data_IF_694666536406
#
_entry.id   IF_694666536406
#
_cell.length_a   1.000
_cell.length_b   1.000
_cell.length_c   1.000
_cell.angle_alpha   90.00
_cell.angle_beta   90.00
_cell.angle_gamma   90.00
#
_symmetry.space_group_name_H-M   'P 1'
#
loop_
_entity.id
_entity.type
_entity.pdbx_description
1 polymer ?
#
# COMPACT_ATOMS: atom_id res chain seq x y z
N UNK A 1 18.88 -2.47 8.74
CA UNK A 1 20.51 -2.85 9.02
C UNK A 1 21.09 -1.89 10.21
N UNK A 2 20.61 -0.97 11.01
CA UNK A 2 21.43 -0.83 12.08
C UNK A 2 21.91 -1.59 13.51
N UNK A 3 21.61 -2.59 13.29
CA UNK A 3 21.98 -4.00 14.20
C UNK A 3 22.64 -4.84 14.05
N UNK A 4 23.44 -4.63 12.54
CA UNK A 4 24.68 -5.69 11.79
C UNK A 4 26.06 -4.89 11.78
N UNK A 5 26.70 -5.87 12.73
CA UNK A 5 28.37 -5.52 12.92
C UNK A 5 28.87 -5.24 11.69
N UNK A 6 30.04 -3.81 11.86
CA UNK A 6 30.74 -3.13 10.70
C UNK A 6 31.45 -4.01 9.69
N UNK A 7 32.00 -4.96 10.56
CA UNK A 7 32.92 -6.39 9.48
C UNK A 7 31.68 -7.14 8.52
N UNK A 8 30.71 -7.26 9.22
CA UNK A 8 29.97 -8.03 8.15
C UNK A 8 29.22 -6.78 7.27
N UNK A 9 28.76 -5.67 7.38
CA UNK A 9 28.65 -4.69 6.44
C UNK A 9 29.63 -4.67 5.01
N UNK A 10 30.99 -4.30 5.97
CA UNK A 10 31.68 -4.17 5.14
C UNK A 10 32.57 -5.30 3.78
N UNK A 11 31.89 -6.86 4.32
CA UNK A 11 32.27 -8.21 3.57
C UNK A 11 31.08 -7.95 2.70
N UNK A 12 29.86 -7.80 2.75
CA UNK A 12 28.89 -7.46 1.79
C UNK A 12 28.73 -6.69 1.00
N UNK A 13 29.42 -5.53 1.03
CA UNK A 13 29.95 -4.39 0.10
C UNK A 13 30.80 -4.74 -0.89
N UNK A 14 31.96 -5.72 -0.82
CA UNK A 14 32.96 -6.02 -1.48
C UNK A 14 32.66 -7.33 -2.82
N UNK A 15 31.68 -7.55 -2.50
CA UNK A 15 30.41 -7.91 -3.64
C UNK A 15 30.31 -7.08 -4.82
N UNK A 16 29.70 -7.74 -5.98
CA UNK A 16 28.63 -7.37 -6.55
C UNK A 16 27.83 -6.77 -6.22
N UNK A 17 26.90 -6.00 -5.79
CA UNK A 17 25.78 -5.35 -5.65
C UNK A 17 25.09 -4.86 -6.35
N UNK A 18 24.03 -5.64 -6.98
CA UNK A 18 22.87 -5.12 -7.60
C UNK A 18 22.07 -4.77 -6.65
N UNK A 19 21.14 -3.69 -7.29
CA UNK A 19 19.88 -3.23 -6.64
C UNK A 19 18.79 -4.05 -7.50
N UNK A 20 17.63 -4.29 -6.31
CA UNK A 20 16.69 -5.18 -7.03
C UNK A 20 15.48 -4.14 -7.18
N UNK A 21 14.63 -3.48 -7.96
CA UNK A 21 13.62 -2.73 -7.99
C UNK A 21 12.99 -3.68 -8.59
N UNK A 22 11.34 -3.24 -8.18
CA UNK A 22 10.30 -3.43 -8.64
C UNK A 22 10.21 -3.61 -10.05
N UNK A 23 9.68 -4.82 -10.77
CA UNK A 23 9.45 -4.82 -12.39
C UNK A 23 8.60 -4.10 -12.88
N UNK A 24 8.75 -3.38 -14.21
CA UNK A 24 8.11 -2.63 -14.79
C UNK A 24 6.74 -3.26 -15.84
N UNK A 25 6.06 -3.17 -16.18
CA UNK A 25 4.86 -3.10 -16.78
C UNK A 25 5.25 -4.36 -17.78
N UNK A 26 6.60 -4.15 -18.76
CA UNK A 26 7.02 -4.74 -20.07
C UNK A 26 7.47 -6.29 -18.95
N UNK A 27 8.15 -5.90 -18.10
CA UNK A 27 8.95 -7.15 -17.16
C UNK A 27 7.70 -8.27 -16.26
N UNK A 28 6.92 -7.33 -16.15
CA UNK A 28 5.75 -7.47 -15.04
C UNK A 28 4.80 -9.13 -16.66
N UNK A 29 5.01 -8.63 -17.49
CA UNK A 29 3.91 -8.94 -18.82
C UNK A 29 4.80 -10.62 -19.06
N UNK A 30 6.03 -10.16 -18.80
CA UNK A 30 6.90 -11.24 -19.66
C UNK A 30 7.07 -12.30 -17.84
N UNK A 31 6.69 -11.95 -17.10
CA UNK A 31 6.96 -12.93 -16.08
C UNK A 31 6.16 -13.85 -15.97
N UNK A 32 4.69 -12.92 -15.83
CA UNK A 32 3.20 -13.45 -15.87
C UNK A 32 3.31 -14.66 -16.84
N UNK A 33 3.70 -14.19 -18.52
CA UNK A 33 3.42 -15.27 -19.54
C UNK A 33 4.55 -16.52 -18.98
N UNK A 34 5.64 -16.08 -18.48
CA UNK A 34 6.65 -17.25 -18.64
C UNK A 34 6.39 -18.39 -17.59
N UNK A 35 5.36 -17.65 -16.70
CA UNK A 35 4.92 -17.97 -15.19
C UNK A 35 4.10 -19.49 -15.72
N UNK A 36 2.88 -18.35 -16.73
CA UNK A 36 1.82 -19.48 -17.44
C UNK A 36 2.61 -20.72 -18.32
N UNK A 37 3.30 -20.35 -18.97
CA UNK A 37 3.92 -21.03 -20.11
C UNK A 37 4.33 -22.51 -18.73
N UNK A 38 5.37 -22.38 -17.67
CA UNK A 38 5.67 -23.16 -16.86
C UNK A 38 4.67 -23.88 -15.97
N UNK A 39 3.53 -23.37 -15.68
CA UNK A 39 2.34 -23.92 -15.21
C UNK A 39 1.21 -24.44 -16.17
N UNK A 40 1.32 -24.48 -17.74
CA UNK A 40 0.91 -24.91 -18.44
C UNK A 40 -0.65 -24.00 -18.56
N UNK A 41 -0.54 -22.84 -18.20
CA UNK A 41 -1.84 -22.31 -18.34
C UNK A 41 -2.09 -21.35 -19.58
N UNK A 42 -3.29 -21.49 -20.43
CA UNK A 42 -3.57 -21.10 -21.77
C UNK A 42 -4.01 -19.47 -21.41
N UNK A 43 -2.85 -18.32 -21.05
CA UNK A 43 -2.61 -17.26 -20.80
C UNK A 43 -2.48 -16.60 -22.53
N UNK A 44 -3.68 -15.74 -22.48
CA UNK A 44 -3.64 -14.77 -23.94
C UNK A 44 -2.70 -13.22 -23.55
N UNK A 45 -2.38 -13.19 -24.71
CA UNK A 45 -1.53 -11.76 -24.17
C UNK A 45 -2.51 -9.88 -23.47
N UNK A 46 -3.83 -10.60 -24.17
CA UNK A 46 -4.73 -9.64 -23.10
C UNK A 46 -5.03 -9.41 -22.10
N UNK A 47 -5.05 -10.94 -21.51
CA UNK A 47 -5.45 -11.28 -20.30
C UNK A 47 -3.90 -11.17 -19.55
N UNK A 48 -2.78 -11.32 -19.71
CA UNK A 48 -1.15 -10.79 -19.25
C UNK A 48 -1.59 -9.78 -19.25
N UNK A 49 -1.56 -8.75 -20.07
CA UNK A 49 -1.52 -7.12 -19.87
C UNK A 49 -2.59 -6.77 -18.61
N UNK A 50 -3.84 -7.41 -18.87
CA UNK A 50 -4.51 -6.59 -17.85
C UNK A 50 -4.49 -7.20 -16.06
N UNK A 51 -3.68 -8.23 -16.54
CA UNK A 51 -3.05 -8.98 -14.88
C UNK A 51 -1.85 -7.96 -14.68
N UNK A 52 -0.98 -7.59 -15.55
CA UNK A 52 0.27 -7.06 -14.93
C UNK A 52 -0.26 -5.49 -14.78
N UNK A 53 -1.31 -4.99 -15.42
CA UNK A 53 -1.70 -3.62 -15.27
C UNK A 53 -2.48 -3.18 -13.53
N UNK A 54 -2.97 -4.35 -13.55
CA UNK A 54 -3.83 -4.54 -12.02
C UNK A 54 -3.18 -5.02 -10.79
N UNK A 55 -1.94 -5.68 -11.27
CA UNK A 55 -1.49 -6.14 -10.14
C UNK A 55 0.18 -4.89 -9.82
N UNK A 56 0.53 -4.36 -9.02
CA UNK A 56 1.90 -3.25 -9.21
C UNK A 56 2.42 -3.39 -7.81
N UNK A 57 2.14 -4.13 -6.96
CA UNK A 57 2.58 -4.37 -5.49
C UNK A 57 4.21 -4.97 -5.62
N UNK A 58 4.09 -6.44 -6.38
CA UNK A 58 5.36 -7.17 -6.58
C UNK A 58 4.94 -8.28 -6.77
N UNK A 59 6.26 -9.46 -7.15
CA UNK A 59 5.88 -10.49 -8.41
C UNK A 59 4.99 -11.58 -7.78
N UNK A 60 5.55 -11.62 -6.37
CA UNK A 60 4.73 -13.00 -5.38
C UNK A 60 2.68 -12.66 -5.58
N UNK A 61 2.22 -11.49 -5.43
CA UNK A 61 1.39 -11.05 -6.23
C UNK A 61 0.34 -10.73 -7.25
N UNK A 62 1.68 -10.63 -8.39
CA UNK A 62 1.63 -11.29 -9.54
C UNK A 62 1.18 -12.44 -10.05
N UNK A 63 2.08 -13.23 -9.74
CA UNK A 63 1.62 -14.60 -9.58
C UNK A 63 0.67 -15.39 -8.82
N UNK A 64 0.09 -14.80 -7.60
CA UNK A 64 -1.11 -15.03 -6.91
C UNK A 64 -1.99 -15.19 -7.67
N UNK A 65 -2.16 -14.06 -8.28
CA UNK A 65 -3.45 -13.80 -9.20
C UNK A 65 -3.20 -14.35 -9.96
N UNK A 66 -2.68 -14.74 -10.99
CA UNK A 66 -2.70 -15.87 -12.19
C UNK A 66 -3.20 -16.69 -11.63
N UNK A 67 -2.39 -17.91 -10.85
CA UNK A 67 -2.79 -19.12 -10.53
C UNK A 67 -4.73 -18.70 -9.39
N UNK A 68 -5.20 -17.83 -8.89
CA UNK A 68 -6.19 -17.49 -8.59
C UNK A 68 -7.30 -17.26 -9.69
N UNK A 69 -6.80 -16.74 -10.39
CA UNK A 69 -7.77 -16.76 -11.72
C UNK A 69 -8.09 -18.19 -12.52
N UNK A 70 -6.49 -18.69 -12.55
CA UNK A 70 -7.05 -20.02 -13.14
C UNK A 70 -7.46 -21.26 -12.25
N UNK A 71 -7.19 -20.76 -11.14
CA UNK A 71 -8.11 -22.29 -10.49
C UNK A 71 -10.14 -21.71 -10.54
N UNK A 72 -10.08 -20.25 -10.38
CA UNK A 72 -11.47 -19.86 -10.22
C UNK A 72 -11.96 -19.88 -11.85
N UNK A 73 -11.58 -20.33 -12.92
CA UNK A 73 -11.79 -20.86 -14.35
C UNK A 73 -11.52 -22.15 -14.44
N UNK A 74 -10.63 -23.16 -13.48
CA UNK A 74 -11.15 -24.53 -13.53
C UNK A 74 -12.31 -24.76 -12.61
N UNK A 75 -12.68 -24.27 -11.45
CA UNK A 75 -13.48 -24.61 -10.80
C UNK A 75 -15.21 -24.07 -11.05
N UNK A 76 -15.06 -22.85 -11.66
CA UNK A 76 -16.42 -22.70 -12.19
C UNK A 76 -16.85 -23.21 -13.94
N UNK A 77 -15.86 -23.98 -14.51
CA UNK A 77 -16.08 -24.43 -15.63
C UNK A 77 -16.34 -23.24 -16.99
N UNK A 78 -15.46 -21.84 -16.27
CA UNK A 78 -15.72 -20.49 -17.89
C UNK A 78 -14.46 -20.71 -18.09
N UNK A 79 -14.14 -20.27 -19.55
CA UNK A 79 -12.86 -20.07 -20.16
C UNK A 79 -12.47 -18.92 -19.35
N UNK A 80 -10.84 -19.08 -19.37
CA UNK A 80 -9.86 -18.05 -18.93
C UNK A 80 -9.95 -16.39 -19.80
N UNK A 81 -10.48 -15.88 -19.33
CA UNK A 81 -10.89 -14.58 -19.74
C UNK A 81 -10.76 -13.24 -19.33
N UNK A 82 -10.98 -12.34 -19.59
CA UNK A 82 -10.66 -10.41 -19.31
C UNK A 82 -11.82 -10.52 -18.03
N UNK A 83 -12.78 -10.77 -18.83
CA UNK A 83 -14.12 -10.65 -17.90
C UNK A 83 -13.88 -11.62 -16.32
N UNK A 84 -13.30 -12.94 -16.30
CA UNK A 84 -13.06 -13.46 -15.11
C UNK A 84 -12.32 -12.96 -14.54
N UNK A 85 -10.93 -12.50 -14.75
CA UNK A 85 -9.87 -12.11 -14.32
C UNK A 85 -10.35 -10.74 -13.68
N UNK A 86 -11.64 -9.68 -14.62
CA UNK A 86 -11.83 -8.76 -13.73
C UNK A 86 -12.81 -9.00 -12.39
N UNK A 87 -13.64 -10.07 -12.26
CA UNK A 87 -14.38 -10.22 -11.49
C UNK A 87 -13.22 -10.97 -10.40
N UNK A 88 -12.87 -11.48 -10.52
CA UNK A 88 -11.91 -12.31 -9.57
C UNK A 88 -11.07 -11.17 -8.60
N UNK A 89 -10.10 -10.84 -9.41
CA UNK A 89 -9.10 -9.63 -9.38
C UNK A 89 -9.76 -8.34 -8.52
N UNK A 90 -11.16 -8.01 -8.62
CA UNK A 90 -11.55 -7.00 -7.79
C UNK A 90 -11.82 -7.50 -6.27
N UNK A 91 -12.05 -8.83 -6.07
CA UNK A 91 -12.03 -9.11 -4.72
C UNK A 91 -11.06 -9.24 -4.07
N UNK A 92 -9.93 -9.33 -4.71
CA UNK A 92 -9.06 -9.91 -4.36
C UNK A 92 -7.69 -8.19 -4.20
N UNK A 93 -7.72 -7.84 -5.12
CA UNK A 93 -6.98 -6.23 -5.05
C UNK A 93 -7.75 -5.97 -4.50
N UNK A 94 -7.14 -4.75 -3.85
CA UNK A 94 -7.36 -3.44 -2.97
C UNK A 94 -8.32 -2.86 -4.15
N UNK A 95 -9.60 -2.88 -4.15
CA UNK A 95 -9.75 -1.95 -5.08
C UNK A 95 -10.04 -0.23 -5.29
N UNK A 96 -10.24 0.43 -6.02
CA UNK A 96 -10.21 1.88 -5.83
C UNK A 96 -10.60 2.63 -4.84
N UNK A 97 -11.51 1.89 -4.30
CA UNK A 97 -11.92 2.01 -3.04
C UNK A 97 -11.25 1.74 -1.96
N UNK A 98 -10.17 1.00 -1.96
CA UNK A 98 -9.30 1.12 -0.03
C UNK A 98 -9.21 2.41 -0.23
N UNK A 99 -9.17 3.26 0.58
CA UNK A 99 -8.34 4.15 1.48
C UNK A 99 -7.04 3.93 1.75
N UNK A 100 -6.37 5.20 1.06
CA UNK A 100 -4.69 4.90 0.90
C UNK A 100 -4.21 6.04 1.72
N UNK A 101 -2.89 6.18 2.27
CA UNK A 101 -2.59 7.05 3.45
C UNK A 101 -2.05 8.12 2.30
N UNK A 102 -2.63 8.27 1.14
CA UNK A 102 -2.29 9.28 0.54
C UNK A 102 -3.70 10.20 0.54
N UNK A 103 -4.81 9.42 0.33
CA UNK A 103 -5.99 10.07 0.77
C UNK A 103 -6.41 10.21 1.90
N UNK A 104 -5.76 9.83 3.30
CA UNK A 104 -6.29 10.04 4.79
C UNK A 104 -5.77 11.38 4.58
N UNK A 105 -4.05 11.35 4.22
CA UNK A 105 -3.35 12.76 4.38
C UNK A 105 -4.39 13.83 3.63
N UNK A 106 -4.86 13.62 2.90
CA UNK A 106 -5.35 14.88 1.94
C UNK A 106 -6.94 15.25 2.75
N UNK A 107 -7.29 14.18 2.68
CA UNK A 107 -8.74 14.21 3.72
C UNK A 107 -8.12 15.19 4.95
N UNK A 108 -7.75 14.66 5.58
CA UNK A 108 -7.16 15.11 6.71
C UNK A 108 -6.49 17.14 6.63
N UNK A 109 -5.88 17.17 5.97
CA UNK A 109 -5.39 18.63 5.06
C UNK A 109 -6.42 19.05 5.11
N UNK A 110 -7.63 18.93 4.65
CA UNK A 110 -8.78 19.48 4.27
C UNK A 110 -9.58 19.66 5.77
N UNK A 111 -9.83 18.95 6.29
CA UNK A 111 -10.34 19.47 7.62
C UNK A 111 -9.79 20.08 8.64
N UNK A 112 -8.51 20.33 8.41
CA UNK A 112 -7.85 20.92 9.37
C UNK A 112 -7.35 22.79 8.53
N UNK A 113 -7.75 22.92 7.17
CA UNK A 113 -7.35 23.74 6.62
C UNK A 113 -5.77 23.92 6.34
N UNK A 114 -5.06 22.67 6.20
CA UNK A 114 -3.98 22.52 5.54
C UNK A 114 -3.21 22.09 4.56
N UNK A 115 -2.18 22.10 4.15
CA UNK A 115 -2.12 21.76 2.42
C UNK A 115 -1.20 19.93 3.15
N UNK A 116 -1.21 19.19 2.61
CA UNK A 116 -0.84 18.04 2.14
C UNK A 116 0.55 17.87 2.59
N UNK A 117 1.42 18.96 1.97
CA UNK A 117 2.85 19.37 2.24
C UNK A 117 3.46 19.49 3.52
N UNK A 118 2.06 20.25 4.75
CA UNK A 118 2.52 20.60 6.15
C UNK A 118 2.72 19.41 6.78
N UNK A 119 1.57 18.78 6.51
CA UNK A 119 1.60 17.15 7.27
C UNK A 119 2.70 16.33 6.40
N UNK A 120 3.35 16.68 5.40
CA UNK A 120 4.42 15.52 5.45
C UNK A 120 5.94 16.38 5.86
N UNK A 121 5.65 17.72 6.40
CA UNK A 121 6.73 18.52 6.68
C UNK A 121 7.27 18.29 7.78
N UNK A 122 8.66 18.59 7.81
CA UNK A 122 9.48 18.69 9.40
C UNK A 122 8.76 19.07 10.88
N UNK A 123 7.77 20.11 10.82
CA UNK A 123 7.32 21.26 11.42
C UNK A 123 6.29 20.87 12.46
N UNK A 124 6.71 21.72 13.79
CA UNK A 124 6.54 20.97 15.09
C UNK A 124 5.23 21.43 15.83
N UNK A 125 4.86 22.57 15.16
CA UNK A 125 3.56 23.88 16.04
C UNK A 125 2.88 22.65 15.91
N UNK A 126 2.05 22.98 17.14
CA UNK A 126 0.90 22.54 17.62
C UNK A 126 -0.28 22.32 16.59
N UNK A 127 -0.50 23.21 15.95
CA UNK A 127 -1.40 23.15 14.88
C UNK A 127 -1.03 21.81 13.56
N UNK A 128 -0.10 21.64 13.15
CA UNK A 128 0.41 20.70 12.59
C UNK A 128 0.46 19.33 12.81
N UNK A 129 1.19 19.16 14.22
CA UNK A 129 1.34 18.24 15.16
C UNK A 129 0.37 16.97 15.53
N UNK A 130 -0.99 17.96 15.73
CA UNK A 130 -2.47 17.27 16.09
C UNK A 130 -2.65 16.82 14.87
N UNK A 131 -3.09 17.35 13.76
CA UNK A 131 -4.00 16.84 12.41
C UNK A 131 -2.54 15.58 11.58
N UNK A 132 -1.39 15.95 11.96
CA UNK A 132 -0.24 14.70 11.63
C UNK A 132 -0.43 13.07 12.32
N UNK A 133 -0.56 14.01 13.43
CA UNK A 133 -0.97 12.45 14.52
C UNK A 133 -2.44 11.73 14.22
N UNK A 134 -3.48 12.71 13.86
CA UNK A 134 -4.58 11.94 13.64
C UNK A 134 -4.69 11.57 12.00
N UNK A 135 -3.97 11.97 11.03
CA UNK A 135 -4.06 11.58 9.81
C UNK A 135 -2.95 10.09 9.96
N UNK A 136 -1.98 9.97 11.12
CA UNK A 136 -1.53 8.40 11.21
C UNK A 136 -2.06 6.98 11.70
N UNK A 137 -2.88 7.97 12.97
CA UNK A 137 -3.75 7.20 13.81
C UNK A 137 -4.87 6.39 12.20
N UNK A 138 -5.51 6.97 11.69
CA UNK A 138 -6.65 6.87 11.18
C UNK A 138 -5.88 5.72 9.92
N UNK A 139 -4.73 6.20 9.16
CA UNK A 139 -3.98 5.52 8.41
C UNK A 139 -3.80 3.98 9.00
N UNK A 140 -3.53 3.96 10.32
CA UNK A 140 -3.25 2.81 10.83
C UNK A 140 -4.51 1.83 10.96
N UNK A 141 -5.56 2.79 11.14
CA UNK A 141 -7.11 2.08 11.45
C UNK A 141 -8.01 1.76 9.95
N UNK A 142 -8.01 2.33 9.40
CA UNK A 142 -8.04 2.60 7.95
C UNK A 142 -7.52 1.72 6.96
N UNK A 143 -6.47 1.37 7.03
CA UNK A 143 -6.13 1.01 6.04
C UNK A 143 -4.60 -0.31 6.04
N UNK A 144 -4.59 -1.47 5.52
CA UNK A 144 -3.90 -2.28 6.09
C UNK A 144 -2.18 -1.83 5.34
N UNK A 145 -2.08 -0.63 5.49
CA UNK A 145 -0.52 -0.14 5.36
C UNK A 145 0.43 -0.32 7.12
N UNK A 146 1.23 -1.21 7.07
CA UNK A 146 2.37 -0.84 8.08
C UNK A 146 2.96 0.38 8.74
N UNK A 147 3.20 0.18 9.63
CA UNK A 147 4.04 1.58 10.57
C UNK A 147 5.16 2.38 9.63
N UNK A 148 6.00 1.68 9.24
CA UNK A 148 6.97 2.08 7.86
C UNK A 148 6.62 2.81 7.16
N UNK A 149 5.26 2.03 6.45
CA UNK A 149 4.75 2.71 5.37
C UNK A 149 4.36 3.94 5.27
N UNK A 150 3.36 4.06 6.91
CA UNK A 150 2.67 5.20 6.97
C UNK A 150 3.96 6.43 7.20
N UNK A 151 4.92 5.95 7.67
CA UNK A 151 5.90 6.42 8.13
C UNK A 151 6.42 7.37 6.72
N UNK A 152 6.88 6.52 5.59
CA UNK A 152 6.88 6.84 4.50
C UNK A 152 6.28 8.22 3.59
N UNK A 153 4.64 7.83 3.63
CA UNK A 153 3.17 8.41 3.33
C UNK A 153 3.63 9.84 4.07
N UNK A 154 3.78 10.07 5.45
CA UNK A 154 4.10 11.02 6.03
C UNK A 154 5.66 11.96 5.79
N UNK A 155 5.86 11.78 5.15
CA UNK A 155 7.64 12.36 4.91
C UNK A 155 8.57 12.08 5.02
N UNK A 156 9.16 11.07 5.31
CA UNK A 156 9.99 9.58 5.96
C UNK A 156 10.07 9.37 7.36
N UNK A 157 9.10 9.58 8.10
CA UNK A 157 9.49 9.41 9.64
C UNK A 157 9.61 7.73 10.00
N UNK A 158 10.07 7.95 10.75
CA UNK A 158 10.48 6.71 11.85
C UNK A 158 9.12 6.15 11.98
N UNK A 159 9.37 4.49 11.70
CA UNK A 159 7.67 4.03 12.52
C UNK A 159 7.96 3.79 14.01
N UNK A 160 8.88 4.19 14.74
CA UNK A 160 8.73 4.25 16.45
C UNK A 160 7.60 5.85 16.49
N UNK A 161 7.90 7.12 15.63
CA UNK A 161 6.89 8.15 15.54
C UNK A 161 5.43 7.82 15.34
N UNK A 162 4.80 6.97 14.44
CA UNK A 162 3.78 6.36 13.85
C UNK A 162 3.04 5.58 15.09
N UNK A 163 3.79 4.62 16.00
CA UNK A 163 3.32 4.07 17.03
C UNK A 163 2.95 5.33 17.86
N UNK A 164 3.86 5.95 18.38
CA UNK A 164 3.71 7.19 19.27
C UNK A 164 2.35 7.70 19.01
N UNK A 165 2.18 8.02 17.86
CA UNK A 165 1.03 8.77 17.80
C UNK A 165 -0.37 8.13 17.30
N UNK A 166 -0.18 6.54 16.85
CA UNK A 166 -1.30 6.02 17.19
C UNK A 166 -1.40 5.96 18.51
N UNK A 167 -0.74 5.07 19.19
CA UNK A 167 -1.02 5.22 20.82
C UNK A 167 -1.75 6.22 21.62
N UNK A 168 -0.95 7.69 21.20
CA UNK A 168 -1.57 9.00 21.94
C UNK A 168 -2.73 9.62 21.42
N UNK A 169 -3.28 9.08 20.26
CA UNK A 169 -4.70 9.43 19.56
C UNK A 169 -5.73 8.01 19.98
N UNK A 170 -5.24 6.95 20.41
CA UNK A 170 -5.83 6.12 21.26
C UNK A 170 -6.70 6.78 22.06
N UNK A 171 -5.32 6.48 23.55
CA UNK A 171 -5.77 7.41 24.45
C UNK A 171 -6.54 8.11 24.57
N UNK A 172 -6.69 9.52 23.92
CA UNK A 172 -7.85 10.22 23.43
C UNK A 172 -8.79 10.43 23.02
N UNK A 173 -9.06 8.99 21.98
CA UNK A 173 -10.52 9.42 21.53
C UNK A 173 -11.52 9.47 21.18
N UNK A 174 -11.92 9.00 23.30
CA UNK A 174 -13.12 9.31 23.80
C UNK A 174 -13.48 10.95 23.89
N UNK A 175 -12.07 12.16 23.93
CA UNK A 175 -12.34 12.91 24.27
C UNK A 175 -12.91 13.94 23.02
N UNK A 176 -14.55 14.55 23.10
CA UNK A 176 -15.17 14.99 22.21
C UNK A 176 -15.05 15.78 21.27
N UNK A 177 -13.57 16.73 21.19
CA UNK A 177 -13.24 16.98 20.50
C UNK A 177 -12.28 16.97 19.67
N UNK A 178 -11.34 15.49 19.78
CA UNK A 178 -10.55 14.71 19.31
C UNK A 178 -11.52 13.84 18.01
N UNK A 179 -12.81 13.17 18.50
CA UNK A 179 -13.62 12.41 18.29
C UNK A 179 -14.18 13.27 17.40
N UNK A 180 -14.53 14.19 17.47
CA UNK A 180 -15.21 15.02 16.09
C UNK A 180 -14.44 15.32 14.76
N UNK A 181 -13.07 15.70 15.93
CA UNK A 181 -12.11 15.62 14.13
C UNK A 181 -12.01 14.18 12.79
N UNK A 182 -12.04 13.40 14.09
CA UNK A 182 -11.98 11.89 13.54
C UNK A 182 -13.14 11.25 12.54
N UNK A 183 -14.32 11.52 13.37
CA UNK A 183 -15.40 11.00 12.82
C UNK A 183 -15.52 12.33 11.25
N UNK A 184 -15.46 13.69 11.68
CA UNK A 184 -15.58 14.41 10.16
C UNK A 184 -14.30 13.87 9.21
N UNK A 185 -13.65 13.65 9.40
CA UNK A 185 -12.54 13.15 8.59
C UNK A 185 -13.05 11.45 7.65
N UNK A 186 -13.38 10.86 8.82
CA UNK A 186 -14.07 9.29 8.33
C UNK A 186 -15.28 9.77 7.42
N UNK A 187 -15.82 10.87 7.42
CA UNK A 187 -17.21 11.11 6.46
C UNK A 187 -16.34 12.00 5.06
N UNK A 188 -15.57 13.03 5.31
CA UNK A 188 -14.97 13.00 4.00
C UNK A 188 -14.07 11.42 3.22
N UNK A 189 -13.83 10.78 3.70
CA UNK A 189 -13.13 9.92 3.15
C UNK A 189 -14.45 8.75 2.76
N UNK A 190 -15.48 9.06 3.05
CA UNK A 190 -16.76 8.14 2.33
C UNK A 190 -17.38 8.96 1.25
N UNK A 191 -16.75 10.18 0.81
CA UNK A 191 -17.59 11.38 0.05
C UNK A 191 -16.48 10.85 -1.76
#
# INVERSE_FOLDING_TARGET
MKDLEDRIRSRFQWGLIVDLQPPELETRIAIIKKKAETDGIPLTDDLAMFIAQSVRSNVRELEGCLIRVSATAALSKRPLSVELAREVLKEVLPGKSQLTCESIVRATAIHFDLKPQDLKSSKRARAIALPRQVAMYLCRKLTTSSYPEIGRALGGRDHTTVISAFRRVTERADEPELRRHIEDIERILQE
#
